data_IF_855206286172
#
_entry.id   IF_855206286172
#
_cell.length_a   1.000
_cell.length_b   1.000
_cell.length_c   1.000
_cell.angle_alpha   90.00
_cell.angle_beta   90.00
_cell.angle_gamma   90.00
#
_symmetry.space_group_name_H-M   'P 1'
#
loop_
_entity.id
_entity.type
_entity.pdbx_description
1 polymer ?
#
# COMPACT_ATOMS: atom_id res chain seq x y z
N UNK A 1 -3.18 6.85 -8.60
CA UNK A 1 -3.52 6.05 -7.60
C UNK A 1 -2.46 6.36 -6.28
N UNK A 2 -2.72 6.95 -5.16
CA UNK A 2 -2.45 6.28 -3.81
C UNK A 2 -3.11 7.24 -2.57
N UNK A 3 -4.23 7.30 -2.03
CA UNK A 3 -5.13 7.83 -1.05
C UNK A 3 -3.78 7.45 0.24
N UNK A 4 -3.63 6.23 0.28
CA UNK A 4 -2.88 5.67 1.13
C UNK A 4 -1.38 6.32 1.69
N UNK A 5 -1.39 7.60 0.66
CA UNK A 5 0.28 8.02 0.79
C UNK A 5 0.04 9.52 1.66
N UNK A 6 -1.21 9.57 2.50
CA UNK A 6 -1.59 10.71 2.83
C UNK A 6 -1.61 10.42 4.58
N UNK A 7 -1.33 9.01 4.64
CA UNK A 7 -1.65 8.47 5.99
C UNK A 7 -0.21 7.80 6.20
N UNK A 8 0.34 7.11 5.28
CA UNK A 8 1.78 6.20 5.44
C UNK A 8 2.96 7.15 5.24
N UNK A 9 3.44 7.79 5.59
CA UNK A 9 4.73 8.68 5.48
C UNK A 9 5.82 8.03 4.58
N UNK A 10 6.23 6.56 5.02
CA UNK A 10 7.28 5.64 4.14
C UNK A 10 6.31 4.48 3.04
N UNK A 11 5.07 5.18 2.79
CA UNK A 11 3.87 3.87 1.83
C UNK A 11 4.92 3.85 0.72
N UNK A 12 5.69 4.09 0.07
CA UNK A 12 6.23 4.86 -1.37
C UNK A 12 7.55 3.57 -0.85
N UNK A 13 8.26 3.73 -0.07
CA UNK A 13 9.62 3.04 -0.07
C UNK A 13 9.34 1.61 0.29
N UNK A 14 8.47 1.22 1.14
CA UNK A 14 7.94 -0.15 1.64
C UNK A 14 7.19 -0.57 0.60
N UNK A 15 6.29 -0.24 -0.49
CA UNK A 15 5.65 -0.57 -1.59
C UNK A 15 6.92 -0.95 -2.64
N UNK A 16 7.69 0.12 -2.54
CA UNK A 16 8.52 -0.53 -3.80
C UNK A 16 8.82 -1.56 -4.48
N UNK A 17 9.10 -2.66 -4.13
CA UNK A 17 9.26 -3.84 -4.37
C UNK A 17 8.15 -4.74 -4.86
N UNK A 18 6.88 -4.33 -4.20
CA UNK A 18 5.59 -4.48 -4.93
C UNK A 18 5.18 -3.73 -6.32
N UNK A 19 5.24 -2.18 -5.94
CA UNK A 19 5.16 -1.52 -6.93
C UNK A 19 6.17 -2.54 -8.39
N UNK A 20 7.11 -2.55 -8.11
CA UNK A 20 8.28 -3.34 -9.44
C UNK A 20 8.03 -3.89 -9.89
N UNK A 21 7.22 -5.25 -9.23
CA UNK A 21 6.98 -6.48 -9.99
C UNK A 21 5.19 -6.05 -10.79
N UNK A 22 4.41 -5.06 -9.97
CA UNK A 22 2.85 -4.92 -10.05
C UNK A 22 2.72 -4.10 -11.45
N UNK A 23 4.07 -3.28 -11.90
CA UNK A 23 3.91 -1.90 -12.66
C UNK A 23 4.52 -2.53 -13.92
N UNK A 24 4.25 -3.81 -14.14
CA UNK A 24 5.14 -4.23 -15.40
C UNK A 24 3.71 -3.67 -16.23
N UNK A 25 5.04 -3.04 -17.67
CA UNK A 25 4.31 -2.71 -18.95
C UNK A 25 3.60 -3.81 -19.43
N UNK A 26 2.66 -3.59 -20.53
CA UNK A 26 1.90 -4.85 -20.81
C UNK A 26 2.47 -6.17 -21.58
N UNK A 27 4.02 -5.72 -22.27
CA UNK A 27 4.61 -7.13 -22.61
C UNK A 27 5.78 -7.89 -21.02
N UNK A 28 5.87 -7.13 -20.52
CA UNK A 28 5.98 -7.59 -19.08
C UNK A 28 5.91 -8.38 -17.73
N UNK A 29 4.47 -8.11 -18.18
CA UNK A 29 3.45 -9.04 -17.35
C UNK A 29 3.51 -10.13 -16.78
N UNK A 30 4.07 -10.87 -18.27
CA UNK A 30 4.36 -12.13 -17.60
C UNK A 30 5.56 -12.86 -17.08
N UNK A 31 6.49 -11.96 -16.53
CA UNK A 31 7.67 -11.84 -15.59
C UNK A 31 7.42 -11.51 -13.75
N UNK A 32 5.97 -10.91 -14.01
CA UNK A 32 5.25 -11.02 -12.48
C UNK A 32 6.28 -12.13 -11.73
N UNK A 33 7.13 -11.64 -10.83
CA UNK A 33 7.52 -12.61 -9.85
C UNK A 33 7.29 -12.66 -8.31
N UNK A 34 6.48 -13.09 -7.81
CA UNK A 34 6.61 -12.71 -6.37
C UNK A 34 7.41 -13.82 -5.54
N UNK A 35 8.01 -12.61 -4.87
CA UNK A 35 9.89 -13.57 -4.23
C UNK A 35 9.26 -13.14 -2.45
N UNK A 36 10.08 -12.96 -1.51
CA UNK A 36 10.62 -12.92 -0.63
C UNK A 36 10.58 -11.40 -0.14
N UNK A 37 11.48 -10.71 -0.99
CA UNK A 37 11.77 -9.38 -0.83
C UNK A 37 10.32 -8.82 -1.00
N UNK A 38 8.84 -9.32 -1.91
CA UNK A 38 7.26 -8.82 -2.34
C UNK A 38 6.81 -9.25 -1.20
N UNK A 39 6.61 -10.26 -0.34
CA UNK A 39 6.71 -10.34 0.57
C UNK A 39 6.45 -9.79 1.75
N UNK A 40 7.63 -9.70 2.36
CA UNK A 40 8.32 -8.73 3.17
C UNK A 40 7.65 -6.99 3.29
N UNK A 41 7.55 -7.07 1.87
CA UNK A 41 7.06 -5.47 1.83
C UNK A 41 5.79 -6.14 2.50
N UNK A 42 4.73 -6.39 1.71
CA UNK A 42 3.35 -6.78 2.06
C UNK A 42 3.24 -6.76 3.30
N UNK A 43 4.10 -7.55 3.70
CA UNK A 43 3.83 -8.05 5.69
C UNK A 43 3.93 -6.70 6.66
N UNK A 44 4.93 -5.75 5.83
CA UNK A 44 5.22 -4.63 6.58
C UNK A 44 4.49 -3.85 6.15
N UNK A 45 4.12 -3.73 5.38
CA UNK A 45 2.97 -2.43 5.01
C UNK A 45 1.31 -3.45 5.34
N UNK A 46 1.10 -4.38 5.97
CA UNK A 46 0.14 -5.49 6.76
C UNK A 46 0.14 -4.39 8.16
N UNK A 47 1.26 -4.73 8.67
CA UNK A 47 1.30 -4.27 10.26
C UNK A 47 1.64 -2.81 10.39
N UNK A 48 1.79 -1.66 9.38
CA UNK A 48 1.81 -0.50 9.15
C UNK A 48 0.21 -0.16 9.12
N UNK A 49 -0.66 -0.73 8.25
CA UNK A 49 -1.94 -0.47 8.12
C UNK A 49 -2.83 -0.58 10.00
N UNK A 50 -2.46 -1.98 10.31
CA UNK A 50 -2.70 -2.24 11.41
C UNK A 50 -2.47 -1.24 12.93
N UNK A 51 -1.11 -1.27 12.56
CA UNK A 51 -0.65 -0.51 13.77
C UNK A 51 -1.11 1.41 13.86
N UNK A 52 -0.70 1.76 12.84
CA UNK A 52 -1.37 2.87 12.27
C UNK A 52 -2.93 3.47 12.47
N UNK A 53 -3.40 4.25 13.68
CA UNK A 53 -4.45 4.52 13.59
C UNK A 53 -5.38 5.36 12.97
N UNK A 54 -5.43 4.82 11.10
CA UNK A 54 -5.93 5.25 10.29
C UNK A 54 -7.57 5.57 10.16
N UNK A 55 -8.25 4.64 10.98
CA UNK A 55 -9.15 4.65 10.97
C UNK A 55 -10.36 5.13 12.54
N UNK A 56 -9.17 5.35 13.40
CA UNK A 56 -9.89 6.28 14.57
C UNK A 56 -9.84 7.96 14.58
N UNK A 57 -10.00 8.68 13.30
CA UNK A 57 -10.56 9.61 12.90
C UNK A 57 -11.88 9.34 12.24
N UNK A 58 -12.14 8.16 11.65
CA UNK A 58 -13.85 7.98 11.42
C UNK A 58 -14.92 7.35 12.49
N UNK A 59 -16.23 7.90 12.19
CA UNK A 59 -16.69 8.83 11.58
C UNK A 59 -16.07 9.94 11.93
N UNK A 60 -15.49 10.93 10.98
CA UNK A 60 -15.84 12.67 11.41
C UNK A 60 -17.52 13.39 11.14
N UNK A 61 -18.19 13.56 12.62
CA UNK A 61 -19.30 13.70 11.72
C UNK A 61 -20.00 15.24 10.46
N UNK A 62 -18.40 15.62 10.47
CA UNK A 62 -18.95 17.00 9.38
C UNK A 62 -18.51 16.62 7.91
N UNK A 63 -18.42 14.80 7.54
CA UNK A 63 -18.15 14.87 6.29
C UNK A 63 -19.64 13.75 6.16
N UNK A 64 -20.47 14.52 5.04
CA UNK A 64 -21.78 13.60 4.69
C UNK A 64 -21.12 12.09 4.15
N UNK A 65 -22.38 11.15 5.04
CA UNK A 65 -22.02 9.85 4.43
C UNK A 65 -22.88 9.81 3.43
N UNK A 66 -22.65 9.25 2.06
CA UNK A 66 -22.91 9.17 0.80
C UNK A 66 -23.32 7.81 0.55
#
# INVERSE_FOLDING_TARGET
MSWYRKFLPQFASVAAPIISVTNLTKPNRKKFVWGPPQRGAFLQLKQLLINQPLFLQFPNDDYPII
#
